data_IF_091398147642
#
_entry.id   IF_091398147642
#
_cell.length_a   1.000
_cell.length_b   1.000
_cell.length_c   1.000
_cell.angle_alpha   90.00
_cell.angle_beta   90.00
_cell.angle_gamma   90.00
#
_symmetry.space_group_name_H-M   'P 1'
#
loop_
_entity.id
_entity.type
_entity.pdbx_description
1 polymer ?
#
# COMPACT_ATOMS: atom_id res chain seq x y z
N UNK A 1 -13.59 13.48 -49.02
CA UNK A 1 -15.03 13.37 -49.87
C UNK A 1 -15.20 12.07 -49.50
N UNK A 2 -16.72 12.00 -49.48
CA UNK A 2 -17.29 10.76 -49.07
C UNK A 2 -17.66 9.50 -49.56
N UNK A 3 -17.90 8.11 -49.98
CA UNK A 3 -18.99 7.52 -50.27
C UNK A 3 -19.68 6.32 -49.26
N UNK A 4 -20.82 7.18 -49.13
CA UNK A 4 -22.02 6.70 -48.62
C UNK A 4 -23.08 5.50 -49.62
N UNK A 5 -23.26 4.60 -48.72
CA UNK A 5 -23.64 2.75 -49.68
C UNK A 5 -25.07 3.15 -48.91
N UNK A 6 -26.37 3.77 -49.57
CA UNK A 6 -27.42 2.86 -49.14
C UNK A 6 -27.95 1.61 -49.41
N UNK A 7 -28.42 1.01 -47.99
CA UNK A 7 -29.81 0.46 -47.60
C UNK A 7 -30.33 -0.34 -48.74
N UNK A 8 -30.67 -1.55 -47.45
CA UNK A 8 -31.87 -2.43 -48.13
C UNK A 8 -32.89 -2.69 -46.63
N UNK A 9 -33.94 -2.66 -46.57
CA UNK A 9 -34.63 -2.96 -45.43
C UNK A 9 -35.34 -4.40 -45.89
N UNK A 10 -35.32 -5.07 -45.08
CA UNK A 10 -36.58 -6.38 -45.10
C UNK A 10 -37.32 -6.34 -44.16
N UNK A 11 -38.53 -6.33 -43.62
CA UNK A 11 -39.35 -6.89 -43.09
C UNK A 11 -40.40 -8.08 -42.76
N UNK A 12 -41.29 -8.19 -42.15
CA UNK A 12 -42.18 -9.14 -41.65
C UNK A 12 -41.83 -10.29 -41.35
N UNK A 13 -42.49 -11.15 -40.73
CA UNK A 13 -43.10 -11.25 -40.40
C UNK A 13 -44.11 -11.64 -38.46
N UNK A 14 -44.76 -10.81 -38.20
CA UNK A 14 -45.72 -11.35 -36.78
C UNK A 14 -46.21 -12.66 -36.51
N UNK A 15 -46.10 -13.49 -35.45
CA UNK A 15 -47.53 -14.17 -35.35
C UNK A 15 -46.98 -14.82 -33.52
N UNK A 16 -47.88 -15.41 -32.70
CA UNK A 16 -49.01 -14.99 -31.99
C UNK A 16 -48.55 -14.34 -30.65
N UNK A 17 -48.86 -14.39 -30.05
CA UNK A 17 -49.35 -14.15 -28.44
C UNK A 17 -50.03 -15.54 -27.97
N UNK A 18 -48.96 -15.70 -26.61
CA UNK A 18 -49.79 -16.52 -25.28
C UNK A 18 -49.72 -16.26 -24.33
N UNK A 19 -50.78 -15.47 -23.33
CA UNK A 19 -50.68 -14.62 -22.26
C UNK A 19 -50.12 -15.79 -21.09
N UNK A 20 -49.25 -15.94 -20.21
CA UNK A 20 -49.37 -16.09 -18.73
C UNK A 20 -49.51 -14.77 -17.61
N UNK A 21 -50.14 -15.46 -16.60
CA UNK A 21 -50.36 -14.21 -15.80
C UNK A 21 -49.30 -14.08 -14.76
N UNK A 22 -49.20 -13.09 -14.00
CA UNK A 22 -48.39 -12.86 -12.93
C UNK A 22 -48.71 -13.22 -11.77
N UNK A 23 -48.24 -13.91 -11.45
CA UNK A 23 -48.43 -14.64 -9.57
C UNK A 23 -47.51 -13.30 -8.65
N UNK A 24 -48.36 -13.28 -8.22
CA UNK A 24 -48.11 -12.46 -6.62
C UNK A 24 -46.78 -12.74 -5.87
N UNK A 25 -45.82 -12.14 -6.08
CA UNK A 25 -44.70 -12.03 -5.25
C UNK A 25 -44.81 -11.82 -3.57
N UNK A 26 -44.98 -12.94 -2.91
CA UNK A 26 -45.32 -13.14 -1.77
C UNK A 26 -43.81 -12.38 -0.75
N UNK A 27 -43.97 -11.08 -0.92
CA UNK A 27 -43.17 -9.68 -0.31
C UNK A 27 -43.58 -10.43 1.41
N UNK A 28 -42.79 -11.23 1.76
CA UNK A 28 -42.70 -11.27 3.30
C UNK A 28 -41.35 -10.17 3.84
N UNK A 29 -41.72 -8.69 4.43
CA UNK A 29 -41.01 -8.25 5.00
C UNK A 29 -40.02 -8.75 5.81
N UNK A 30 -38.66 -8.94 5.07
CA UNK A 30 -37.83 -9.59 6.52
C UNK A 30 -37.54 -7.95 7.35
N UNK A 31 -37.54 -8.06 8.47
CA UNK A 31 -37.45 -6.90 9.41
C UNK A 31 -36.01 -6.23 9.53
N UNK A 32 -35.30 -5.69 8.73
CA UNK A 32 -33.94 -5.01 8.59
C UNK A 32 -34.08 -4.60 10.41
N UNK A 33 -33.51 -5.15 10.99
CA UNK A 33 -33.35 -4.83 12.19
C UNK A 33 -32.06 -3.82 11.86
N UNK A 34 -32.18 -2.76 12.88
CA UNK A 34 -31.02 -0.89 12.50
C UNK A 34 -30.08 -1.90 12.58
N UNK A 35 -29.49 -1.67 11.39
CA UNK A 35 -28.13 -2.00 11.05
C UNK A 35 -27.58 -0.66 11.90
N UNK A 36 -26.68 -1.39 12.76
CA UNK A 36 -25.52 0.06 13.53
C UNK A 36 -24.81 0.26 11.85
N UNK A 37 -24.53 1.70 12.09
CA UNK A 37 -23.99 2.67 10.82
C UNK A 37 -22.73 2.31 10.78
N UNK A 38 -23.13 1.16 9.38
CA UNK A 38 -21.84 0.50 8.88
C UNK A 38 -20.38 1.50 8.97
N UNK A 39 -20.41 2.87 7.91
CA UNK A 39 -19.61 3.37 8.02
C UNK A 39 -18.78 3.66 9.58
N UNK A 40 -19.03 3.83 11.05
CA UNK A 40 -18.37 3.85 12.07
C UNK A 40 -17.87 2.57 12.38
N UNK A 41 -17.65 1.33 12.47
CA UNK A 41 -17.24 0.40 12.49
C UNK A 41 -15.48 -0.04 12.30
N UNK A 42 -14.60 -0.27 12.73
CA UNK A 42 -13.45 -0.52 12.21
C UNK A 42 -13.88 -1.51 11.06
N UNK A 43 -12.60 -1.62 10.01
CA UNK A 43 -12.36 -3.20 9.22
C UNK A 43 -12.87 -4.26 10.12
N UNK A 44 -11.85 -4.55 11.13
CA UNK A 44 -12.07 -5.92 11.76
C UNK A 44 -13.59 -6.38 12.24
N UNK A 45 -14.53 -5.12 12.50
CA UNK A 45 -15.43 -5.40 13.23
C UNK A 45 -16.69 -5.24 12.46
N UNK A 46 -16.40 -4.85 11.08
CA UNK A 46 -17.15 -5.24 9.79
C UNK A 46 -17.14 -6.08 9.13
N UNK A 47 -16.08 -7.18 9.06
CA UNK A 47 -15.34 -8.07 8.64
C UNK A 47 -15.98 -9.48 9.55
N UNK A 48 -16.23 -9.16 11.41
CA UNK A 48 -16.72 -9.81 11.91
C UNK A 48 -18.17 -10.03 12.25
N UNK A 49 -19.00 -8.96 11.50
CA UNK A 49 -20.06 -8.91 11.28
C UNK A 49 -20.85 -9.44 10.27
N UNK A 50 -19.97 -9.36 8.89
CA UNK A 50 -20.37 -10.02 7.47
C UNK A 50 -19.89 -11.33 8.05
N UNK A 51 -18.68 -12.06 8.38
CA UNK A 51 -19.04 -13.51 8.73
C UNK A 51 -20.18 -14.01 9.92
N UNK A 52 -19.94 -13.19 11.02
CA UNK A 52 -21.42 -13.87 11.99
C UNK A 52 -22.90 -13.83 10.87
N UNK A 53 -23.25 -13.40 10.41
CA UNK A 53 -24.49 -13.03 9.45
C UNK A 53 -24.15 -14.13 8.06
N UNK A 54 -23.02 -14.58 7.79
CA UNK A 54 -22.85 -14.84 6.39
C UNK A 54 -23.03 -16.65 7.21
N UNK A 55 -23.91 -17.50 6.33
CA UNK A 55 -23.79 -19.42 6.38
C UNK A 55 -23.60 -19.89 4.99
N UNK A 56 -22.71 -19.07 4.53
CA UNK A 56 -22.28 -19.96 3.22
C UNK A 56 -20.81 -20.00 3.43
N UNK A 57 -20.34 -21.24 3.73
CA UNK A 57 -18.98 -21.77 4.28
C UNK A 57 -18.22 -21.34 3.22
N UNK A 58 -18.27 -21.12 1.79
CA UNK A 58 -17.10 -21.15 0.64
C UNK A 58 -17.05 -19.44 1.14
N UNK A 59 -18.03 -18.24 1.06
CA UNK A 59 -18.06 -16.97 1.17
C UNK A 59 -17.29 -16.88 2.88
N UNK A 60 -17.45 -17.80 3.34
CA UNK A 60 -17.02 -17.26 4.79
C UNK A 60 -15.34 -17.81 4.93
N UNK A 61 -14.73 -18.89 4.40
CA UNK A 61 -13.38 -19.29 3.80
C UNK A 61 -12.74 -18.39 2.91
N UNK A 62 -13.27 -17.83 2.30
CA UNK A 62 -13.14 -16.11 1.39
C UNK A 62 -12.79 -14.99 2.81
N UNK A 63 -14.11 -14.87 3.08
CA UNK A 63 -13.74 -13.91 4.10
C UNK A 63 -12.64 -14.00 4.82
N UNK A 64 -12.54 -14.94 5.59
CA UNK A 64 -10.95 -15.38 6.16
C UNK A 64 -9.59 -14.87 5.85
N UNK A 65 -9.92 -15.99 4.27
CA UNK A 65 -8.62 -15.50 3.55
C UNK A 65 -8.05 -14.09 3.24
N UNK A 66 -9.39 -13.28 3.29
CA UNK A 66 -9.15 -11.44 2.66
C UNK A 66 -8.99 -10.72 4.32
N UNK A 67 -9.18 -11.00 5.11
CA UNK A 67 -9.27 -10.69 6.53
C UNK A 67 -7.73 -10.89 7.03
N UNK A 68 -6.60 -11.80 6.47
CA UNK A 68 -5.34 -12.56 6.52
C UNK A 68 -4.68 -11.52 5.51
N UNK A 69 -5.56 -11.47 3.94
CA UNK A 69 -4.35 -10.81 3.42
C UNK A 69 -4.60 -9.64 3.24
N UNK A 70 -5.48 -8.81 3.80
CA UNK A 70 -4.99 -7.26 3.62
C UNK A 70 -4.02 -6.80 4.58
N UNK A 71 -4.20 -6.70 5.99
CA UNK A 71 -2.83 -6.64 6.70
C UNK A 71 -1.38 -6.84 6.23
N UNK A 72 -1.47 -8.35 5.56
CA UNK A 72 -0.27 -8.63 4.81
C UNK A 72 0.06 -7.84 3.57
N UNK A 73 -0.54 -7.29 2.61
CA UNK A 73 -0.65 -6.54 1.65
C UNK A 73 -0.38 -5.38 2.05
N UNK A 74 -1.04 -4.38 2.47
CA UNK A 74 -0.46 -3.07 3.53
C UNK A 74 0.76 -3.40 3.96
N UNK A 75 1.29 -4.54 4.70
CA UNK A 75 2.63 -4.30 5.49
C UNK A 75 3.58 -4.16 4.22
N UNK A 76 3.37 -5.08 3.11
CA UNK A 76 4.25 -5.48 1.89
C UNK A 76 4.22 -3.84 1.13
N UNK A 77 3.10 -3.09 1.11
CA UNK A 77 2.99 -2.31 0.47
C UNK A 77 3.96 -0.97 1.07
N UNK A 78 3.72 -1.18 2.37
CA UNK A 78 4.63 -0.11 3.14
C UNK A 78 6.16 0.07 3.11
N UNK A 79 6.41 -1.74 3.19
CA UNK A 79 7.89 -1.44 3.03
C UNK A 79 8.33 -1.74 1.91
N UNK A 80 7.88 -1.82 0.88
CA UNK A 80 8.03 -1.89 -1.02
C UNK A 80 8.21 0.17 -1.08
N UNK A 81 6.88 0.96 -0.59
CA UNK A 81 7.27 2.09 -0.46
C UNK A 81 8.74 2.53 -0.05
N UNK A 82 8.76 2.63 1.28
CA UNK A 82 10.12 2.80 2.44
C UNK A 82 11.33 2.35 1.49
N UNK A 83 11.51 0.69 1.02
CA UNK A 83 12.42 0.36 0.20
C UNK A 83 12.80 1.44 -1.20
N UNK A 84 11.48 2.02 -1.73
CA UNK A 84 11.73 2.76 -3.41
C UNK A 84 12.03 4.03 -2.79
N UNK A 85 12.52 4.43 -1.56
CA UNK A 85 12.85 5.85 -1.45
C UNK A 85 14.38 5.79 -0.17
N UNK A 86 14.95 4.55 0.50
CA UNK A 86 16.14 4.32 0.69
C UNK A 86 17.08 3.61 -0.14
N UNK A 87 18.07 3.80 0.53
CA UNK A 87 19.52 3.70 0.20
C UNK A 87 20.41 3.25 1.10
N UNK A 88 21.81 2.90 0.82
CA UNK A 88 22.17 2.50 2.29
C UNK A 88 24.34 3.10 1.94
N UNK A 89 24.49 4.14 2.56
CA UNK A 89 25.92 4.07 3.09
C UNK A 89 27.02 3.56 3.15
N UNK A 90 28.09 3.49 2.72
CA UNK A 90 29.09 2.37 3.08
C UNK A 90 30.63 3.37 3.77
N UNK A 91 31.39 2.78 4.99
CA UNK A 91 32.57 3.46 4.83
C UNK A 91 32.16 4.76 6.19
N UNK A 92 31.18 5.14 6.60
CA UNK A 92 31.01 6.27 7.70
C UNK A 92 31.13 5.36 9.00
N UNK A 93 32.39 6.48 9.45
CA UNK A 93 32.85 5.70 10.80
C UNK A 93 32.11 5.40 11.62
N UNK A 94 32.18 4.73 12.59
CA UNK A 94 31.24 4.56 13.76
C UNK A 94 31.09 5.34 15.18
N UNK A 95 31.00 5.88 15.96
CA UNK A 95 31.35 6.67 17.00
C UNK A 95 31.97 5.91 17.78
N UNK A 96 32.97 7.14 18.08
CA UNK A 96 34.34 6.99 19.22
C UNK A 96 33.41 6.77 20.62
N UNK A 97 34.45 6.26 21.24
CA UNK A 97 34.11 6.13 22.74
C UNK A 97 32.86 5.87 23.67
N UNK A 98 32.45 4.67 23.04
CA UNK A 98 31.15 3.95 23.47
C UNK A 98 29.95 5.02 24.39
N UNK A 99 29.35 6.37 23.34
CA UNK A 99 28.79 7.45 23.78
C UNK A 99 27.36 7.22 24.29
N UNK A 100 26.52 7.41 25.00
CA UNK A 100 25.20 7.35 24.89
C UNK A 100 24.28 7.04 23.76
N UNK A 101 23.47 5.77 23.62
CA UNK A 101 22.75 5.51 22.96
C UNK A 101 22.30 7.39 21.39
N UNK A 102 21.39 7.94 22.25
CA UNK A 102 20.98 9.12 21.74
C UNK A 102 22.34 10.20 21.52
N UNK A 103 23.39 10.02 21.77
CA UNK A 103 24.45 10.58 21.03
C UNK A 103 25.12 10.28 19.80
N UNK A 104 25.15 8.87 19.98
CA UNK A 104 25.77 7.73 19.18
C UNK A 104 24.81 7.99 17.72
N UNK A 105 23.32 8.30 18.07
CA UNK A 105 22.56 8.79 17.09
C UNK A 105 22.54 10.06 16.38
N UNK A 106 22.68 11.14 17.27
CA UNK A 106 22.73 12.26 16.60
C UNK A 106 24.34 12.93 15.75
N UNK A 107 25.23 11.52 16.48
CA UNK A 107 26.68 11.31 15.99
C UNK A 107 26.59 10.90 14.30
N UNK A 108 25.61 10.17 14.04
CA UNK A 108 24.89 9.22 12.86
C UNK A 108 24.43 9.91 12.30
N UNK A 109 23.27 10.74 12.19
CA UNK A 109 22.59 11.77 12.12
C UNK A 109 23.29 13.09 11.29
N UNK A 110 24.53 13.97 12.01
CA UNK A 110 25.08 14.91 11.62
C UNK A 110 26.06 14.42 10.52
N UNK A 111 26.72 13.04 10.26
CA UNK A 111 27.19 12.25 9.45
C UNK A 111 26.70 12.37 8.22
N UNK A 112 25.14 11.63 8.23
CA UNK A 112 24.17 11.36 6.93
C UNK A 112 24.11 12.99 6.36
N UNK A 113 23.61 13.90 7.39
CA UNK A 113 23.47 15.12 7.11
C UNK A 113 24.19 15.99 6.16
N UNK A 114 25.76 15.92 6.47
CA UNK A 114 27.12 16.18 5.72
C UNK A 114 26.94 15.45 4.34
N UNK A 115 27.17 14.31 4.10
CA UNK A 115 26.73 13.46 3.04
C UNK A 115 25.36 13.84 2.15
N UNK A 116 24.55 14.23 2.75
CA UNK A 116 23.03 14.72 1.84
C UNK A 116 23.76 16.09 1.29
N UNK A 117 24.60 17.00 2.20
CA UNK A 117 24.51 18.02 1.82
C UNK A 117 25.68 18.22 0.35
N UNK A 118 26.30 16.77 0.68
CA UNK A 118 27.10 17.00 -0.10
C UNK A 118 26.34 16.20 -1.89
N UNK A 119 25.76 15.60 -1.41
CA UNK A 119 24.91 14.79 -2.71
C UNK A 119 23.79 16.39 -2.98
N UNK A 120 23.72 17.37 -2.57
CA UNK A 120 22.77 18.34 -2.68
C UNK A 120 21.52 18.31 -2.81
N UNK A 121 20.98 17.29 -1.57
CA UNK A 121 19.59 16.49 -1.58
C UNK A 121 19.08 17.71 -0.57
N UNK A 122 18.09 18.45 -1.00
CA UNK A 122 17.49 19.63 0.20
C UNK A 122 16.15 18.72 0.85
N UNK A 123 16.79 18.06 1.87
CA UNK A 123 15.34 17.07 2.35
C UNK A 123 15.92 16.61 3.90
N UNK A 124 15.35 16.60 4.90
CA UNK A 124 15.80 15.93 6.02
C UNK A 124 15.15 14.02 5.69
N UNK A 125 15.98 13.26 6.30
CA UNK A 125 15.70 12.11 6.12
C UNK A 125 14.09 11.84 7.67
N UNK A 126 14.37 10.77 7.16
CA UNK A 126 12.74 9.88 7.75
C UNK A 126 13.73 9.22 8.98
N UNK A 127 14.24 7.70 8.64
CA UNK A 127 14.52 7.19 9.36
C UNK A 127 16.67 6.89 9.02
N UNK A 128 17.09 7.08 10.00
CA UNK A 128 18.69 6.78 10.22
C UNK A 128 18.82 6.04 11.45
N UNK A 129 19.95 4.56 10.29
CA UNK A 129 19.82 3.37 11.65
C UNK A 129 20.88 3.00 11.03
N UNK A 130 22.18 1.80 11.49
CA UNK A 130 23.12 1.10 10.96
C UNK A 130 22.20 -0.28 11.08
N UNK A 131 22.75 -1.08 9.73
CA UNK A 131 22.25 -2.32 9.48
C UNK A 131 24.02 -3.21 10.50
N UNK A 132 22.75 -4.46 11.16
CA UNK A 132 23.96 -5.43 11.69
C UNK A 132 24.38 -5.13 12.97
N UNK A 133 25.57 -6.25 13.34
CA UNK A 133 25.88 -5.83 14.24
C UNK A 133 27.29 -5.52 14.73
N UNK A 134 27.96 -4.54 15.68
CA UNK A 134 29.07 -3.75 15.56
C UNK A 134 30.44 -5.32 15.38
N UNK A 135 31.55 -4.64 14.41
CA UNK A 135 32.87 -5.74 14.36
C UNK A 135 33.83 -4.22 14.31
N UNK A 136 34.87 -4.80 15.17
CA UNK A 136 35.94 -3.69 15.40
C UNK A 136 36.67 -3.25 14.28
N UNK A 137 36.68 -3.79 12.86
CA UNK A 137 37.43 -3.25 12.06
C UNK A 137 36.66 -3.25 10.72
N UNK A 138 35.23 -2.88 10.72
CA UNK A 138 34.54 -2.32 9.97
C UNK A 138 33.31 -1.91 10.37
N UNK A 139 33.06 -0.42 9.79
CA UNK A 139 32.24 0.32 10.14
C UNK A 139 30.92 -0.32 9.38
N UNK A 140 29.72 -0.45 10.04
CA UNK A 140 28.38 -1.04 9.42
C UNK A 140 27.63 -0.40 8.96
N UNK A 141 27.07 -0.64 7.46
CA UNK A 141 26.09 -0.23 6.68
C UNK A 141 25.36 0.88 7.25
N UNK A 142 25.09 2.15 6.97
CA UNK A 142 24.16 2.92 7.51
C UNK A 142 22.70 3.17 6.24
N UNK A 143 21.69 2.43 6.96
CA UNK A 143 20.51 2.44 6.01
C UNK A 143 19.59 4.39 6.26
N UNK A 144 19.57 5.09 5.24
CA UNK A 144 18.97 6.02 4.87
C UNK A 144 17.28 6.12 4.15
N UNK A 145 16.09 6.34 4.72
CA UNK A 145 15.28 6.63 4.39
C UNK A 145 14.67 7.68 3.80
N UNK A 146 14.52 8.30 3.07
CA UNK A 146 14.08 9.58 2.56
C UNK A 146 12.54 10.17 2.17
N UNK A 147 11.56 11.18 2.64
CA UNK A 147 10.15 11.30 2.32
C UNK A 147 9.84 11.14 1.10
N UNK A 148 10.49 10.87 0.00
CA UNK A 148 10.16 10.33 -1.43
C UNK A 148 11.41 9.63 -2.19
N UNK A 149 10.87 9.27 -3.30
CA UNK A 149 11.56 8.41 -4.27
C UNK A 149 12.49 9.77 -5.25
N UNK A 150 11.50 10.92 -4.88
CA UNK A 150 12.37 12.04 -6.10
C UNK A 150 13.51 12.15 -5.30
N UNK A 151 13.87 12.28 -4.07
CA UNK A 151 15.19 12.66 -3.18
C UNK A 151 16.12 11.66 -3.75
N UNK A 152 15.71 10.47 -3.40
CA UNK A 152 16.62 8.80 -3.41
C UNK A 152 16.93 9.13 -4.96
N UNK A 153 16.50 9.59 -5.97
CA UNK A 153 16.74 9.65 -7.67
C UNK A 153 17.66 11.06 -7.62
N UNK A 154 17.47 11.45 -6.81
CA UNK A 154 18.42 12.63 -7.06
C UNK A 154 19.80 12.66 -6.12
N UNK A 155 19.66 12.07 -4.84
CA UNK A 155 20.59 11.26 -4.56
C UNK A 155 21.75 10.45 -5.49
N UNK A 156 21.32 9.90 -5.73
CA UNK A 156 21.95 8.43 -6.59
C UNK A 156 22.01 9.39 -7.54
N UNK A 157 21.44 10.28 -8.76
CA UNK A 157 22.24 11.03 -9.76
C UNK A 157 23.18 11.74 -9.49
N UNK A 158 23.75 12.42 -8.00
CA UNK A 158 24.35 13.47 -7.72
C UNK A 158 26.07 12.56 -7.55
N UNK A 159 25.30 11.23 -6.57
CA UNK A 159 26.35 10.21 -6.41
C UNK A 159 27.34 9.70 -7.53
N UNK A 160 26.79 9.25 -8.49
CA UNK A 160 27.15 9.22 -9.89
C UNK A 160 27.98 10.21 -10.82
N UNK A 161 27.82 11.21 -10.55
CA UNK A 161 28.70 12.48 -10.68
C UNK A 161 30.16 12.75 -9.97
N UNK A 162 31.02 11.87 -10.60
CA UNK A 162 32.43 12.63 -9.84
C UNK A 162 32.13 14.28 -10.16
#
# INVERSE_FOLDING_TARGET
MPRTIRTEVNSIARGPSSTMSPQPLDTSLVQASPTPDSTQMTVAELMKAITARNTDPETNERLCALADKIPKEFSDFVESEKRGHSFVFTGLSEAEDKPLPFKRQADLEGKVEKELDVLQVKCRDTEIYRIGKSVPDRPRLVKVVLPSRFHWQQALKNASLP
#
